data_IF_395075434840
#
_entry.id   IF_395075434840
#
_cell.length_a   1.000
_cell.length_b   1.000
_cell.length_c   1.000
_cell.angle_alpha   90.00
_cell.angle_beta   90.00
_cell.angle_gamma   90.00
#
_symmetry.space_group_name_H-M   'P 1'
#
loop_
_entity.id
_entity.type
_entity.pdbx_description
1 polymer ?
#
# COMPACT_ATOMS: atom_id res chain seq x y z
N UNK A 1 -9.45 -42.14 -23.73
CA UNK A 1 -8.89 -42.63 -22.91
C UNK A 1 -7.76 -41.78 -22.31
N UNK A 2 -7.53 -40.96 -21.41
CA UNK A 2 -6.88 -40.08 -20.56
C UNK A 2 -5.77 -41.32 -20.09
N UNK A 3 -4.29 -41.02 -20.61
CA UNK A 3 -2.90 -42.02 -20.08
C UNK A 3 -2.17 -41.38 -19.80
N UNK A 4 -0.95 -42.19 -18.51
CA UNK A 4 -0.06 -41.58 -18.14
C UNK A 4 1.55 -42.40 -18.76
N UNK A 5 2.32 -42.00 -18.71
CA UNK A 5 3.27 -43.34 -18.49
C UNK A 5 3.56 -43.40 -17.07
N UNK A 6 3.62 -44.36 -16.25
CA UNK A 6 4.47 -44.86 -14.73
C UNK A 6 6.03 -44.90 -15.07
N UNK A 7 6.40 -45.87 -15.82
CA UNK A 7 7.62 -46.58 -16.10
C UNK A 7 8.03 -44.93 -16.18
N UNK A 8 8.55 -44.13 -15.86
CA UNK A 8 9.37 -42.91 -16.18
C UNK A 8 9.82 -42.45 -15.67
N UNK A 9 11.00 -41.42 -15.61
CA UNK A 9 11.24 -40.48 -14.61
C UNK A 9 9.95 -39.64 -13.99
N UNK A 10 9.99 -39.14 -12.93
CA UNK A 10 8.59 -38.47 -12.70
C UNK A 10 8.87 -37.18 -12.97
N UNK A 11 7.70 -36.60 -13.48
CA UNK A 11 7.35 -35.02 -13.76
C UNK A 11 6.25 -34.94 -12.89
N UNK A 12 5.54 -33.13 -12.76
CA UNK A 12 4.24 -32.88 -12.51
C UNK A 12 4.71 -31.61 -11.86
N UNK A 13 3.89 -31.36 -11.20
CA UNK A 13 3.82 -29.94 -10.52
C UNK A 13 3.76 -29.46 -8.85
N UNK A 14 3.92 -28.90 -8.52
CA UNK A 14 4.05 -28.18 -7.30
C UNK A 14 2.74 -27.71 -7.30
N UNK A 15 2.15 -27.74 -6.13
CA UNK A 15 0.37 -27.94 -5.79
C UNK A 15 0.77 -26.33 -4.54
N UNK A 16 1.44 -26.95 -3.41
CA UNK A 16 1.17 -25.79 -2.76
C UNK A 16 2.76 -26.29 -2.16
N UNK A 17 3.22 -25.41 -0.81
CA UNK A 17 4.53 -25.21 -0.29
C UNK A 17 4.52 -24.91 0.80
N UNK A 18 5.49 -24.90 2.03
CA UNK A 18 5.23 -24.37 2.99
C UNK A 18 6.53 -24.77 3.96
N UNK A 19 6.79 -23.59 4.83
CA UNK A 19 8.43 -24.19 5.96
C UNK A 19 7.89 -24.63 6.91
N UNK A 20 7.79 -26.00 6.93
CA UNK A 20 7.82 -26.88 8.57
C UNK A 20 8.66 -26.62 9.73
N UNK A 21 8.17 -25.92 10.97
CA UNK A 21 9.75 -26.33 11.89
C UNK A 21 10.15 -27.42 12.34
N UNK A 22 9.90 -28.56 12.61
CA UNK A 22 10.53 -29.80 12.21
C UNK A 22 11.41 -30.30 11.41
N UNK A 23 10.76 -30.24 9.78
CA UNK A 23 10.39 -31.03 8.59
C UNK A 23 10.81 -30.62 8.44
N UNK A 24 11.48 -28.82 7.92
CA UNK A 24 11.87 -28.34 7.15
C UNK A 24 11.15 -28.24 5.44
N UNK A 25 11.35 -27.75 4.21
CA UNK A 25 10.52 -27.40 3.75
C UNK A 25 9.73 -28.39 2.74
N UNK A 26 8.42 -28.54 2.83
CA UNK A 26 7.79 -29.62 2.40
C UNK A 26 6.88 -28.75 1.37
N UNK A 27 6.61 -29.51 0.22
CA UNK A 27 5.98 -29.49 -0.44
C UNK A 27 5.12 -30.68 -1.36
N UNK A 28 3.70 -30.19 -1.66
CA UNK A 28 2.77 -30.87 -1.81
C UNK A 28 2.82 -31.33 -3.61
N UNK A 29 2.94 -32.28 -3.86
CA UNK A 29 3.18 -32.60 -5.68
C UNK A 29 2.42 -33.18 -5.97
N UNK A 30 1.58 -32.90 -7.48
CA UNK A 30 1.09 -33.74 -7.99
C UNK A 30 1.64 -34.81 -9.24
N UNK A 31 2.39 -35.41 -8.87
CA UNK A 31 2.73 -36.18 -9.94
C UNK A 31 1.74 -37.23 -11.48
N UNK A 32 2.54 -36.17 -12.71
CA UNK A 32 1.73 -36.14 -13.93
C UNK A 32 2.00 -37.29 -14.70
N UNK A 33 3.99 -37.31 -15.08
CA UNK A 33 3.92 -38.90 -15.51
C UNK A 33 5.48 -38.94 -14.34
N UNK A 34 4.97 -40.68 -15.00
CA UNK A 34 6.85 -41.48 -14.32
C UNK A 34 6.09 -41.90 -12.44
N UNK A 35 7.44 -41.88 -11.76
CA UNK A 35 6.70 -42.75 -10.73
C UNK A 35 7.87 -42.21 -9.73
N UNK A 36 7.39 -41.08 -8.75
CA UNK A 36 8.16 -40.78 -7.84
C UNK A 36 8.90 -41.83 -6.55
N UNK A 37 9.55 -41.86 -6.53
CA UNK A 37 10.73 -42.45 -5.16
C UNK A 37 11.13 -41.82 -4.12
N UNK A 38 11.25 -42.40 -3.18
CA UNK A 38 11.92 -42.16 -2.19
C UNK A 38 13.72 -42.16 -2.47
N UNK A 39 14.30 -41.48 -2.25
CA UNK A 39 15.30 -41.10 -2.72
C UNK A 39 16.21 -40.39 -3.79
N UNK A 40 14.96 -39.94 -4.57
CA UNK A 40 15.32 -39.51 -5.97
C UNK A 40 15.48 -37.80 -5.59
N UNK A 41 16.65 -37.29 -6.55
CA UNK A 41 16.95 -36.19 -7.10
C UNK A 41 16.04 -35.38 -7.43
N UNK A 42 15.22 -34.66 -6.78
CA UNK A 42 14.22 -33.66 -7.07
C UNK A 42 14.44 -32.19 -7.40
N UNK A 43 13.90 -31.41 -8.27
CA UNK A 43 13.96 -30.30 -8.71
C UNK A 43 12.53 -29.58 -8.60
N UNK A 44 12.24 -28.34 -8.37
CA UNK A 44 11.29 -28.10 -8.40
C UNK A 44 11.10 -26.37 -8.54
N UNK A 45 11.36 -25.93 -10.04
CA UNK A 45 11.53 -24.37 -9.91
C UNK A 45 12.89 -24.28 -9.25
N UNK A 46 13.29 -23.31 -8.68
CA UNK A 46 14.63 -23.11 -8.44
C UNK A 46 15.15 -23.45 -6.66
N UNK A 47 14.17 -24.62 -6.17
CA UNK A 47 14.19 -25.28 -5.51
C UNK A 47 14.75 -26.68 -5.74
N UNK A 48 15.32 -27.45 -5.29
CA UNK A 48 15.95 -28.98 -5.66
C UNK A 48 16.81 -29.54 -3.99
N UNK A 49 16.28 -30.81 -4.21
CA UNK A 49 16.98 -31.90 -2.91
C UNK A 49 16.60 -33.46 -3.37
N UNK A 50 16.20 -34.23 -2.24
CA UNK A 50 16.54 -35.68 -2.01
C UNK A 50 15.46 -35.97 -1.66
N UNK A 51 14.66 -36.54 -1.96
CA UNK A 51 12.90 -37.10 -1.45
C UNK A 51 13.69 -38.07 -0.64
N UNK A 52 13.82 -37.42 1.14
CA UNK A 52 13.67 -38.60 2.14
C UNK A 52 12.49 -38.78 2.49
N UNK A 53 11.69 -38.78 2.20
CA UNK A 53 10.40 -39.11 2.72
C UNK A 53 8.94 -38.54 1.86
N UNK A 54 8.13 -39.63 1.70
CA UNK A 54 6.60 -38.63 0.90
C UNK A 54 5.68 -39.26 2.15
N UNK A 55 4.56 -38.46 1.95
CA UNK A 55 3.39 -38.77 3.14
C UNK A 55 2.11 -38.58 1.62
N UNK A 56 0.95 -39.50 2.34
CA UNK A 56 0.28 -39.49 1.33
C UNK A 56 -1.34 -38.43 1.57
N UNK A 57 -2.37 -38.67 1.47
CA UNK A 57 -3.61 -37.89 1.91
C UNK A 57 -4.20 -37.85 3.00
N UNK A 58 -3.66 -38.98 4.22
CA UNK A 58 -3.65 -39.46 5.57
C UNK A 58 -2.75 -39.16 6.08
N UNK A 59 -0.88 -38.53 5.65
CA UNK A 59 -0.48 -38.38 6.34
C UNK A 59 0.59 -39.50 7.10
N UNK A 60 0.24 -40.70 5.82
CA UNK A 60 0.98 -41.98 5.84
C UNK A 60 2.13 -41.97 4.86
N UNK A 61 3.03 -42.53 5.36
CA UNK A 61 4.79 -42.50 4.71
C UNK A 61 4.20 -43.44 3.24
N UNK A 62 4.80 -42.99 2.44
CA UNK A 62 4.60 -44.07 0.91
C UNK A 62 5.96 -44.08 0.25
N UNK A 63 6.44 -45.35 -0.61
CA UNK A 63 7.91 -45.44 -0.42
C UNK A 63 7.53 -45.19 -2.45
N UNK A 64 6.78 -44.85 -2.83
CA UNK A 64 6.33 -44.33 -4.27
C UNK A 64 5.21 -43.82 -4.47
N UNK A 65 5.18 -42.94 -5.32
CA UNK A 65 3.94 -42.33 -5.94
C UNK A 65 3.80 -42.27 -7.66
N UNK A 66 2.93 -42.82 -8.12
CA UNK A 66 2.79 -42.79 -9.76
C UNK A 66 1.85 -41.36 -10.37
N UNK A 67 1.32 -41.47 -11.68
CA UNK A 67 0.27 -40.40 -11.74
C UNK A 67 -0.53 -40.33 -11.26
N UNK A 68 -0.90 -38.71 -11.16
CA UNK A 68 -2.38 -38.62 -10.72
C UNK A 68 -2.04 -38.34 -9.56
N UNK A 69 -1.31 -39.10 -9.11
CA UNK A 69 -1.31 -39.29 -6.90
C UNK A 69 -0.62 -37.91 -6.34
N UNK A 70 -1.21 -37.05 -5.00
CA UNK A 70 -0.24 -35.60 -4.88
C UNK A 70 0.07 -36.82 -3.72
N UNK A 71 1.41 -35.99 -3.75
CA UNK A 71 2.12 -36.85 -2.12
C UNK A 71 2.57 -35.36 -1.63
N UNK A 72 3.23 -35.23 -0.88
CA UNK A 72 3.84 -34.38 0.62
C UNK A 72 5.34 -34.79 -0.34
N UNK A 73 5.84 -34.48 -0.36
CA UNK A 73 8.01 -34.40 0.02
C UNK A 73 8.26 -33.47 0.76
N UNK A 74 9.03 -34.35 1.17
CA UNK A 74 9.83 -33.73 2.28
C UNK A 74 11.49 -33.76 2.00
N UNK A 75 12.37 -32.98 1.71
CA UNK A 75 13.88 -33.09 1.25
C UNK A 75 14.49 -32.14 0.78
N UNK A 76 13.20 -30.93 0.37
CA UNK A 76 13.89 -29.62 -0.63
C UNK A 76 15.24 -28.97 0.21
N UNK A 77 15.83 -28.04 -0.52
CA UNK A 77 16.84 -27.50 0.29
C UNK A 77 16.04 -25.93 0.57
N UNK A 78 15.11 -25.73 0.07
CA UNK A 78 14.30 -24.13 0.20
C UNK A 78 12.75 -24.59 -0.34
N UNK A 79 11.72 -24.05 -0.17
CA UNK A 79 10.38 -23.85 -0.72
C UNK A 79 10.23 -23.50 -1.62
N UNK A 80 9.02 -24.46 -2.68
CA UNK A 80 9.06 -24.01 -3.89
C UNK A 80 8.36 -22.97 -3.74
N UNK A 81 7.83 -23.02 -5.16
CA UNK A 81 6.34 -21.83 -5.54
C UNK A 81 5.44 -22.57 -5.99
N UNK A 82 4.44 -22.51 -5.43
CA UNK A 82 3.19 -23.01 -6.22
C UNK A 82 3.09 -22.54 -7.99
N UNK A 83 2.57 -23.86 -8.16
CA UNK A 83 3.02 -24.07 -10.24
C UNK A 83 4.12 -24.51 -10.20
N UNK A 84 5.53 -24.48 -9.81
CA UNK A 84 6.50 -24.90 -10.05
C UNK A 84 6.28 -26.38 -10.75
N UNK A 85 6.80 -26.51 -12.23
CA UNK A 85 7.15 -28.00 -12.44
C UNK A 85 8.25 -28.69 -11.59
N UNK A 86 7.66 -29.48 -11.16
CA UNK A 86 8.89 -30.77 -10.77
C UNK A 86 9.76 -31.84 -11.63
N UNK A 87 10.68 -32.00 -11.75
CA UNK A 87 11.11 -33.44 -12.51
C UNK A 87 12.43 -34.05 -11.63
N UNK A 88 12.45 -35.19 -11.72
CA UNK A 88 13.77 -35.99 -11.63
C UNK A 88 15.06 -36.17 -11.83
N UNK A 89 15.78 -35.90 -11.26
CA UNK A 89 17.06 -35.84 -12.22
C UNK A 89 17.99 -37.13 -11.60
N UNK A 90 19.00 -37.43 -12.54
CA UNK A 90 19.69 -38.79 -12.46
C UNK A 90 20.36 -38.60 -11.27
N UNK A 91 21.19 -37.25 -10.90
CA UNK A 91 22.03 -37.11 -10.07
C UNK A 91 21.52 -36.11 -9.02
N UNK A 92 22.64 -35.56 -7.62
CA UNK A 92 22.07 -34.35 -7.05
C UNK A 92 23.03 -33.15 -7.36
N UNK A 93 23.94 -33.16 -8.25
CA UNK A 93 24.32 -32.66 -8.65
C UNK A 93 23.61 -31.91 -10.11
N UNK A 94 23.42 -33.06 -11.19
CA UNK A 94 22.68 -32.30 -12.45
C UNK A 94 20.88 -31.44 -11.33
N UNK A 95 20.42 -31.81 -10.55
CA UNK A 95 19.42 -31.33 -10.06
C UNK A 95 19.90 -29.99 -9.51
N UNK A 96 20.61 -29.78 -8.72
CA UNK A 96 21.10 -28.87 -8.32
C UNK A 96 21.54 -27.59 -9.49
N UNK A 97 22.61 -28.01 -10.31
CA UNK A 97 22.54 -27.06 -11.72
C UNK A 97 21.49 -26.88 -12.84
N UNK A 98 20.60 -27.23 -12.38
CA UNK A 98 19.10 -27.23 -13.26
C UNK A 98 18.33 -26.46 -12.23
N UNK A 99 17.96 -26.30 -10.87
CA UNK A 99 17.97 -25.22 -10.25
C UNK A 99 18.34 -23.84 -9.72
N UNK A 100 19.78 -24.31 -9.85
CA UNK A 100 20.85 -22.94 -10.25
C UNK A 100 20.42 -22.27 -10.96
N UNK A 101 19.90 -22.57 -12.35
CA UNK A 101 19.87 -22.26 -14.19
C UNK A 101 18.38 -21.62 -13.71
N UNK A 102 17.81 -21.74 -13.47
CA UNK A 102 16.27 -21.81 -13.41
C UNK A 102 16.33 -19.75 -12.42
N UNK A 103 16.88 -20.68 -11.41
CA UNK A 103 17.08 -19.01 -10.05
C UNK A 103 17.93 -18.35 -10.71
N UNK A 104 18.73 -18.36 -11.79
CA UNK A 104 19.59 -16.99 -12.18
C UNK A 104 18.47 -16.48 -13.59
N UNK A 105 17.54 -17.46 -14.19
CA UNK A 105 17.10 -17.10 -15.03
C UNK A 105 15.76 -15.71 -14.70
N UNK A 106 15.24 -16.67 -13.79
CA UNK A 106 14.17 -15.66 -12.64
C UNK A 106 14.64 -14.66 -12.01
N UNK A 107 15.83 -14.64 -11.45
CA UNK A 107 16.86 -13.38 -11.05
C UNK A 107 16.72 -12.57 -12.39
N UNK A 108 17.54 -12.81 -13.17
CA UNK A 108 17.38 -11.79 -14.56
C UNK A 108 16.29 -11.87 -14.97
N UNK A 109 15.41 -11.61 -14.94
CA UNK A 109 13.99 -11.66 -15.14
C UNK A 109 13.23 -10.77 -14.79
N UNK A 110 13.14 -10.41 -13.52
CA UNK A 110 13.38 -9.81 -12.35
C UNK A 110 14.00 -8.22 -12.40
N UNK A 111 14.94 -8.44 -12.68
CA UNK A 111 16.07 -7.20 -13.11
C UNK A 111 15.93 -6.34 -14.22
N UNK A 112 15.75 -7.46 -15.44
CA UNK A 112 15.12 -6.94 -16.26
C UNK A 112 13.47 -6.20 -16.57
N UNK A 113 13.08 -6.43 -15.62
CA UNK A 113 11.31 -5.48 -14.84
C UNK A 113 11.91 -4.44 -14.48
N UNK A 114 12.70 -4.63 -13.56
CA UNK A 114 12.92 -3.30 -12.59
C UNK A 114 14.00 -2.09 -13.02
N UNK A 115 15.10 -2.74 -14.28
CA UNK A 115 15.41 -1.45 -15.29
C UNK A 115 14.35 -0.93 -16.34
N UNK A 116 13.60 -0.27 -15.51
CA UNK A 116 12.99 1.01 -16.01
C UNK A 116 14.16 2.29 -16.19
N UNK A 117 14.53 2.53 -17.70
CA UNK A 117 15.22 4.40 -17.74
C UNK A 117 14.62 5.26 -16.56
N UNK A 118 14.69 5.29 -15.54
CA UNK A 118 14.33 5.99 -14.70
C UNK A 118 14.92 7.90 -15.28
N UNK A 119 14.29 8.74 -15.56
CA UNK A 119 14.37 9.91 -16.03
C UNK A 119 15.00 10.98 -14.93
N UNK A 120 15.62 11.65 -15.40
CA UNK A 120 15.54 12.74 -13.56
C UNK A 120 14.20 13.63 -13.20
N UNK A 121 13.63 13.44 -14.28
CA UNK A 121 11.93 14.10 -14.18
C UNK A 121 11.39 13.27 -13.48
N UNK A 122 11.03 11.66 -13.65
CA UNK A 122 10.75 10.75 -13.15
C UNK A 122 11.19 10.68 -11.47
N UNK A 123 12.98 10.66 -11.67
CA UNK A 123 13.07 10.70 -9.84
C UNK A 123 12.44 12.07 -9.29
N UNK A 124 12.37 13.37 -9.82
CA UNK A 124 11.45 14.31 -8.90
C UNK A 124 10.32 14.00 -9.19
N UNK A 125 9.47 13.47 -9.74
CA UNK A 125 8.07 13.37 -9.58
C UNK A 125 7.89 11.86 -8.33
N UNK A 126 8.73 11.17 -8.78
CA UNK A 126 9.20 10.01 -7.65
C UNK A 126 8.96 10.03 -5.94
N UNK A 127 9.71 11.43 -5.70
CA UNK A 127 9.75 12.53 -4.98
C UNK A 127 8.86 12.92 -3.80
N UNK A 128 8.14 12.98 -5.00
CA UNK A 128 6.78 13.19 -4.16
C UNK A 128 5.54 12.54 -4.05
N UNK A 129 5.56 11.02 -4.22
CA UNK A 129 5.46 10.18 -4.12
C UNK A 129 5.69 9.40 -2.49
N UNK A 130 4.50 9.46 -1.26
CA UNK A 130 4.72 8.67 -0.62
C UNK A 130 4.52 7.41 -0.83
N UNK A 131 5.91 6.26 -0.38
CA UNK A 131 5.44 5.02 -0.68
C UNK A 131 5.53 4.06 0.87
N UNK A 132 4.50 3.34 0.55
CA UNK A 132 4.16 2.02 1.99
C UNK A 132 5.02 0.72 1.85
N UNK A 133 5.88 0.65 2.28
CA UNK A 133 6.68 -0.59 1.99
C UNK A 133 6.42 -1.79 2.72
N UNK A 134 6.50 -2.99 2.01
CA UNK A 134 6.31 -3.75 2.84
C UNK A 134 6.88 -5.12 2.74
N UNK A 135 7.06 -5.80 3.94
CA UNK A 135 6.96 -7.08 3.86
C UNK A 135 6.28 -8.29 4.40
N UNK A 136 5.87 -9.24 3.57
CA UNK A 136 5.10 -10.26 3.31
C UNK A 136 5.29 -12.00 4.08
N UNK A 137 4.88 -12.28 5.04
CA UNK A 137 5.58 -13.24 5.44
C UNK A 137 4.11 -13.99 5.43
N UNK A 138 3.53 -15.71 4.91
CA UNK A 138 2.53 -16.43 4.70
C UNK A 138 3.10 -18.04 5.49
N UNK A 139 2.02 -18.40 5.68
CA UNK A 139 2.36 -19.78 6.09
C UNK A 139 2.28 -20.72 5.13
N UNK A 140 2.22 -20.36 3.68
CA UNK A 140 2.10 -21.02 2.52
C UNK A 140 2.66 -20.21 1.49
N UNK A 141 3.19 -20.58 0.17
CA UNK A 141 3.38 -19.57 -0.85
C UNK A 141 2.28 -19.13 -1.99
N UNK A 142 0.99 -20.22 -1.77
CA UNK A 142 0.12 -18.96 -2.42
C UNK A 142 -0.48 -18.13 -1.67
N UNK A 143 -0.53 -18.57 -0.34
CA UNK A 143 -1.45 -17.25 0.59
C UNK A 143 -0.36 -15.65 0.43
N UNK A 144 1.08 -15.73 0.31
CA UNK A 144 1.94 -14.99 0.29
C UNK A 144 1.40 -14.30 -1.29
N UNK A 145 1.15 -15.00 -2.56
CA UNK A 145 1.47 -14.79 -3.63
C UNK A 145 -0.15 -14.14 -3.92
N UNK A 146 -1.02 -14.45 -3.33
CA UNK A 146 -2.33 -13.97 -3.14
C UNK A 146 -2.90 -12.76 -2.54
N UNK A 147 -1.92 -12.46 -1.85
CA UNK A 147 -2.20 -11.28 -0.59
C UNK A 147 -1.51 -10.09 -1.54
N UNK A 148 0.01 -10.70 -1.76
CA UNK A 148 0.65 -9.71 -3.01
C UNK A 148 0.00 -9.17 -3.85
N UNK A 149 -0.87 -10.09 -5.05
CA UNK A 149 -1.34 -9.93 -5.96
C UNK A 149 -3.00 -8.80 -5.42
N UNK A 150 -3.64 -9.12 -5.07
CA UNK A 150 -4.51 -8.52 -3.95
C UNK A 150 -4.45 -6.96 -3.64
N UNK A 151 -3.08 -6.36 -3.00
CA UNK A 151 -2.44 -5.29 -2.72
C UNK A 151 -1.78 -4.71 -3.19
N UNK A 152 -1.56 -5.28 -4.75
CA UNK A 152 -0.90 -4.63 -5.94
C UNK A 152 -2.01 -3.70 -7.17
N UNK A 153 -3.14 -4.96 -6.56
CA UNK A 153 -4.38 -4.11 -7.47
C UNK A 153 -5.03 -3.27 -6.65
N UNK A 154 -4.62 -2.64 -5.57
CA UNK A 154 -5.43 -1.50 -5.00
C UNK A 154 -4.87 -0.53 -5.78
N UNK A 155 -6.22 0.50 -5.60
CA UNK A 155 -5.87 1.88 -6.78
C UNK A 155 -6.54 2.80 -5.52
N UNK A 156 -5.11 3.18 -5.20
CA UNK A 156 -5.03 4.72 -4.26
C UNK A 156 -4.78 6.08 -4.34
N UNK A 157 -4.76 6.27 -5.73
CA UNK A 157 -4.60 7.51 -6.63
C UNK A 157 -2.97 7.45 -6.92
N UNK A 158 -2.43 8.61 -7.71
CA UNK A 158 -1.27 9.02 -7.86
C UNK A 158 -0.05 9.47 -6.81
N UNK A 159 -0.62 9.75 -5.96
CA UNK A 159 -0.32 10.18 -5.02
C UNK A 159 0.56 9.46 -3.56
N UNK A 160 0.35 8.46 -3.66
CA UNK A 160 0.72 7.08 -2.74
C UNK A 160 1.01 5.93 -3.90
N UNK A 161 2.07 5.44 -3.25
CA UNK A 161 2.18 3.93 -4.06
C UNK A 161 2.46 2.58 -3.19
N UNK A 162 2.30 1.63 -3.10
CA UNK A 162 2.49 0.47 -2.55
C UNK A 162 4.16 -0.57 -3.28
N UNK A 163 4.71 -0.76 -2.27
CA UNK A 163 5.78 -1.80 -2.84
C UNK A 163 6.19 -2.73 -1.26
N UNK A 164 5.92 -3.97 -2.59
CA UNK A 164 6.22 -4.88 -1.63
C UNK A 164 7.72 -5.54 -1.75
N UNK A 165 8.93 -5.21 -0.57
CA UNK A 165 10.21 -5.15 -0.54
C UNK A 165 10.91 -6.61 -0.72
N UNK A 166 9.91 -7.44 0.44
CA UNK A 166 10.14 -8.87 0.54
C UNK A 166 8.98 -9.75 0.78
N UNK A 167 8.88 -10.57 -0.07
CA UNK A 167 7.93 -12.05 0.43
C UNK A 167 8.78 -13.02 1.05
N UNK A 168 8.42 -13.60 1.31
CA UNK A 168 8.67 -15.10 2.29
C UNK A 168 7.59 -16.60 2.91
N UNK A 169 8.00 -17.39 3.16
CA UNK A 169 7.11 -18.48 3.96
C UNK A 169 7.84 -18.88 5.16
N UNK A 170 6.64 -19.07 6.22
CA UNK A 170 7.54 -19.48 7.43
C UNK A 170 7.22 -18.31 8.50
N UNK A 171 7.68 -18.41 9.54
CA UNK A 171 7.86 -17.23 10.77
C UNK A 171 8.45 -15.97 10.36
N UNK A 172 7.86 -15.21 10.90
CA UNK A 172 8.62 -13.74 10.96
C UNK A 172 10.41 -14.14 11.98
N UNK A 173 11.05 -13.28 11.04
CA UNK A 173 12.62 -13.97 11.49
C UNK A 173 12.99 -12.33 11.43
N UNK A 174 14.15 -12.61 12.39
CA UNK A 174 14.89 -11.07 12.91
C UNK A 174 15.82 -10.87 11.70
N UNK A 175 15.99 -11.29 10.66
CA UNK A 175 16.12 -10.69 9.06
C UNK A 175 15.18 -9.97 8.54
N UNK A 176 13.99 -10.38 8.31
CA UNK A 176 12.76 -9.65 8.05
C UNK A 176 12.45 -8.30 8.93
N UNK A 177 12.76 -8.35 10.19
CA UNK A 177 12.89 -7.24 10.94
C UNK A 177 14.14 -6.49 10.69
N UNK A 178 15.32 -6.45 10.60
CA UNK A 178 16.35 -5.99 10.22
C UNK A 178 16.34 -4.62 8.97
N UNK A 179 15.81 -5.95 7.73
CA UNK A 179 15.32 -5.71 6.64
C UNK A 179 13.89 -4.42 6.36
N UNK A 180 12.99 -4.27 7.18
CA UNK A 180 11.67 -3.94 7.35
C UNK A 180 12.60 -2.28 7.92
N UNK A 181 13.65 -2.64 9.54
CA UNK A 181 13.76 -1.44 10.07
C UNK A 181 14.93 -0.62 8.98
N UNK A 182 15.48 -1.34 7.92
CA UNK A 182 16.13 -0.30 6.91
C UNK A 182 16.43 -0.04 6.09
N UNK A 183 14.11 -0.09 5.46
CA UNK A 183 13.60 0.29 4.47
C UNK A 183 12.19 0.85 4.86
N UNK A 184 12.39 1.22 6.02
CA UNK A 184 10.80 1.89 6.69
C UNK A 184 9.84 0.68 6.18
N UNK A 185 9.65 -0.22 6.69
CA UNK A 185 8.78 -1.29 6.00
C UNK A 185 7.69 -1.44 7.29
N UNK A 186 6.52 -1.97 7.11
CA UNK A 186 5.64 -2.53 7.77
C UNK A 186 5.80 -3.95 7.22
N UNK A 187 5.74 -4.69 8.64
CA UNK A 187 5.93 -6.30 8.25
C UNK A 187 4.38 -7.12 8.60
N UNK A 188 3.93 -7.56 7.43
CA UNK A 188 2.34 -8.70 7.35
C UNK A 188 2.59 -10.06 7.63
N UNK A 189 2.53 -10.41 8.89
CA UNK A 189 2.06 -11.88 8.99
C UNK A 189 0.79 -12.40 8.33
N UNK A 190 0.68 -13.29 7.28
CA UNK A 190 -0.12 -14.09 6.99
C UNK A 190 -0.54 -15.43 8.01
N UNK A 191 -0.92 -15.98 8.57
CA UNK A 191 -1.45 -17.16 9.37
C UNK A 191 -0.10 -17.71 10.24
N UNK A 192 1.12 -16.63 10.50
CA UNK A 192 2.53 -16.57 10.85
C UNK A 192 2.39 -15.61 12.18
N UNK A 193 3.21 -16.28 12.80
CA UNK A 193 3.34 -14.93 13.99
C UNK A 193 4.89 -15.01 14.53
N UNK A 194 5.70 -13.61 14.37
CA UNK A 194 6.47 -13.93 15.07
C UNK A 194 7.34 -14.96 16.23
N UNK A 195 8.52 -15.71 16.52
CA UNK A 195 9.10 -15.78 17.53
C UNK A 195 9.35 -15.42 18.24
N UNK A 196 8.96 -15.31 20.08
CA UNK A 196 8.93 -14.33 21.30
C UNK A 196 9.98 -13.63 21.29
N UNK A 197 10.94 -14.04 20.79
CA UNK A 197 12.46 -13.03 20.68
C UNK A 197 12.68 -11.79 19.44
N UNK A 198 11.76 -12.68 18.49
CA UNK A 198 11.98 -11.51 17.24
C UNK A 198 10.44 -10.62 17.57
N UNK A 199 9.70 -10.87 18.54
CA UNK A 199 8.64 -9.42 18.46
C UNK A 199 9.40 -8.75 19.55
N UNK A 200 9.97 -8.89 20.45
CA UNK A 200 11.12 -8.16 21.32
C UNK A 200 11.71 -7.37 20.61
N UNK A 201 12.18 -7.50 19.70
CA UNK A 201 13.39 -7.39 18.53
C UNK A 201 12.49 -6.52 17.48
N UNK A 202 11.43 -6.20 16.97
CA UNK A 202 10.62 -5.42 16.16
C UNK A 202 10.41 -4.13 16.82
N UNK A 203 10.09 -4.57 18.33
CA UNK A 203 9.47 -3.72 19.06
C UNK A 203 10.97 -2.17 19.58
N UNK A 204 12.39 -3.28 19.76
CA UNK A 204 12.97 -2.43 19.50
C UNK A 204 13.65 -2.26 18.65
N UNK A 205 13.53 -2.30 17.35
CA UNK A 205 13.92 -1.14 16.01
C UNK A 205 12.31 -0.59 15.66
N UNK A 206 11.79 -0.38 16.31
CA UNK A 206 10.40 0.53 15.89
C UNK A 206 9.89 -0.18 15.01
N UNK A 207 9.46 -1.40 14.60
CA UNK A 207 9.29 -2.13 13.28
C UNK A 207 7.95 -2.41 13.48
N UNK A 208 6.70 -1.75 12.90
CA UNK A 208 5.24 -2.17 12.98
C UNK A 208 5.32 -3.94 12.45
N UNK A 209 5.00 -4.42 13.20
CA UNK A 209 4.40 -5.88 12.69
C UNK A 209 2.85 -5.92 13.08
N UNK A 210 1.97 -6.72 11.92
CA UNK A 210 0.41 -6.71 11.89
C UNK A 210 0.47 -8.38 11.54
N UNK A 211 -0.43 -8.55 12.39
CA UNK A 211 -0.92 -10.54 11.69
C UNK A 211 -2.90 -10.62 11.54
N UNK A 212 -2.65 -11.09 10.62
CA UNK A 212 -3.85 -11.31 9.84
C UNK A 212 -4.05 -13.36 9.42
N UNK A 213 -5.47 -13.77 9.57
CA UNK A 213 -5.66 -14.77 9.31
C UNK A 213 -6.70 -14.46 8.11
N UNK A 214 -7.54 -13.47 8.11
CA UNK A 214 -8.81 -13.10 6.99
C UNK A 214 -7.98 -12.73 5.74
N UNK A 215 -7.45 -12.54 4.43
CA UNK A 215 -6.92 -11.75 3.62
C UNK A 215 -7.83 -10.46 3.35
N UNK A 216 -9.08 -10.32 3.48
CA UNK A 216 -10.29 -9.32 3.28
C UNK A 216 -9.57 -8.22 4.44
N UNK A 217 -9.46 -8.63 5.54
CA UNK A 217 -9.26 -7.46 6.86
C UNK A 217 -7.70 -7.19 6.50
N UNK A 218 -6.43 -7.74 6.15
CA UNK A 218 -5.20 -7.65 5.61
C UNK A 218 -5.84 -6.37 4.53
N UNK A 219 -6.17 -6.72 3.48
CA UNK A 219 -6.36 -5.54 2.40
C UNK A 219 -7.17 -4.41 3.06
N UNK A 220 -8.20 -4.27 3.67
CA UNK A 220 -9.13 -3.25 4.04
C UNK A 220 -7.80 -2.54 5.18
N UNK A 221 -7.60 -3.05 5.64
CA UNK A 221 -6.65 -2.43 6.68
C UNK A 221 -5.45 -1.73 5.90
N UNK A 222 -4.56 -2.33 4.94
CA UNK A 222 -3.57 -1.78 4.16
C UNK A 222 -4.30 -0.26 3.12
N UNK A 223 -5.16 -0.57 2.63
CA UNK A 223 -6.37 -0.10 1.91
C UNK A 223 -6.45 1.57 2.92
N UNK A 224 -6.89 1.61 3.96
CA UNK A 224 -6.91 2.54 4.44
C UNK A 224 -5.60 2.89 5.60
N UNK A 225 -4.62 2.62 5.49
CA UNK A 225 -3.26 2.94 5.99
C UNK A 225 -2.47 3.94 4.59
N UNK A 226 -2.88 3.69 3.66
CA UNK A 226 -2.72 4.03 2.03
C UNK A 226 -3.41 5.35 1.75
N UNK A 227 -4.54 5.32 2.04
CA UNK A 227 -5.10 6.60 2.10
C UNK A 227 -5.47 7.39 3.08
N UNK A 228 -4.50 7.19 4.48
CA UNK A 228 -4.62 7.90 5.82
C UNK A 228 -3.01 8.61 4.96
N UNK A 229 -2.30 7.84 4.23
CA UNK A 229 -0.98 8.87 3.51
C UNK A 229 -0.78 10.04 2.85
N UNK A 230 -2.50 10.20 2.23
CA UNK A 230 -2.48 10.81 1.26
C UNK A 230 -2.83 12.14 1.59
N UNK A 231 -2.34 13.32 1.19
CA UNK A 231 -1.98 14.84 1.73
C UNK A 231 -4.21 15.20 1.65
N UNK A 232 -4.08 16.08 2.86
CA UNK A 232 -5.99 16.56 2.72
C UNK A 232 -5.92 16.97 1.64
N UNK A 233 -6.97 17.22 1.05
CA UNK A 233 -7.01 18.02 -0.22
C UNK A 233 -8.09 18.98 0.26
N UNK A 234 -8.16 20.02 -0.03
CA UNK A 234 -8.68 21.61 0.69
C UNK A 234 -9.74 21.78 -0.43
N UNK A 235 -11.49 22.37 -0.10
CA UNK A 235 -11.83 22.85 -1.07
C UNK A 235 -12.56 24.39 -0.64
N UNK A 236 -12.71 25.00 -1.36
CA UNK A 236 -12.97 26.60 -1.05
C UNK A 236 -14.99 26.67 -0.90
N UNK A 237 -15.18 26.72 0.89
CA UNK A 237 -16.51 26.93 0.88
C UNK A 237 -16.49 28.39 1.01
N UNK A 238 -17.94 28.46 0.24
CA UNK A 238 -17.90 30.14 0.64
C UNK A 238 -19.18 30.22 1.69
N UNK A 239 -19.13 31.04 2.52
CA UNK A 239 -19.46 31.48 3.70
C UNK A 239 -20.79 32.22 3.82
N UNK A 240 -20.60 33.22 2.57
CA UNK A 240 -21.57 34.69 2.33
C UNK A 240 -20.79 35.58 1.66
N UNK A 241 -21.90 36.25 1.31
CA UNK A 241 -21.43 37.68 0.15
C UNK A 241 -22.11 38.62 1.03
N UNK A 242 -21.47 39.90 1.06
CA UNK A 242 -21.93 41.15 1.27
C UNK A 242 -21.74 42.32 0.34
N UNK A 243 -22.57 42.62 0.28
CA UNK A 243 -22.29 44.07 -0.90
C UNK A 243 -21.67 45.66 -0.28
N UNK A 244 -20.81 45.95 -0.52
CA UNK A 244 -20.25 47.47 -0.51
C UNK A 244 -21.30 48.42 -0.40
N UNK A 245 -21.77 49.23 0.28
CA UNK A 245 -22.91 50.28 0.20
C UNK A 245 -22.12 51.44 0.71
N UNK A 246 -20.80 51.60 1.38
CA UNK A 246 -20.59 52.84 1.85
C UNK A 246 -18.86 52.28 2.18
N UNK A 247 -17.62 53.32 2.18
CA UNK A 247 -16.17 53.15 2.36
C UNK A 247 -15.81 54.36 3.34
N UNK A 248 -15.62 53.88 4.44
CA UNK A 248 -15.07 55.30 5.51
C UNK A 248 -13.36 54.36 5.70
N UNK A 249 -12.51 55.64 5.72
CA UNK A 249 -10.76 55.61 6.04
C UNK A 249 -11.14 55.44 7.34
N UNK A 250 -10.42 54.83 8.10
CA UNK A 250 -9.86 54.98 9.33
C UNK A 250 -8.08 54.99 9.34
N UNK A 251 -7.84 55.77 9.73
CA UNK A 251 -6.40 56.17 10.49
C UNK A 251 -5.80 54.57 10.87
N UNK A 252 -6.49 53.94 11.51
CA UNK A 252 -6.01 52.35 12.30
C UNK A 252 -5.99 51.55 11.51
N UNK A 253 -7.16 51.46 11.12
CA UNK A 253 -7.50 49.93 10.53
C UNK A 253 -7.50 50.14 8.60
N UNK A 254 -7.23 51.03 7.97
CA UNK A 254 -7.51 51.52 6.54
C UNK A 254 -8.34 51.40 6.15
N UNK A 255 -9.08 50.65 4.83
CA UNK A 255 -10.57 51.27 4.38
C UNK A 255 -11.20 50.20 4.91
N UNK A 256 -12.42 50.30 5.80
CA UNK A 256 -13.77 49.74 6.12
C UNK A 256 -14.99 49.96 5.21
N UNK A 257 -15.40 48.63 5.02
CA UNK A 257 -16.63 48.54 4.17
C UNK A 257 -17.93 48.59 5.33
N UNK A 258 -18.12 49.54 4.71
CA UNK A 258 -19.85 49.66 5.39
C UNK A 258 -20.77 48.62 4.44
N UNK A 259 -20.76 47.39 4.85
CA UNK A 259 -21.67 46.54 4.05
C UNK A 259 -23.11 45.78 4.30
N UNK A 260 -24.04 44.84 3.70
CA UNK A 260 -25.04 45.02 4.04
C UNK A 260 -24.77 42.79 3.21
N UNK A 261 -24.71 42.32 4.32
CA UNK A 261 -24.72 40.95 4.20
C UNK A 261 -25.95 40.09 2.76
N UNK A 262 -25.72 40.16 2.02
CA UNK A 262 -26.45 39.33 0.85
C UNK A 262 -27.36 38.13 1.28
N UNK A 263 -26.20 37.32 1.63
CA UNK A 263 -26.02 35.77 1.56
C UNK A 263 -25.03 35.41 2.73
N UNK A 264 -25.63 34.45 3.55
CA UNK A 264 -24.69 33.31 4.54
C UNK A 264 -24.16 34.70 5.48
N UNK A 265 -23.05 34.17 6.09
CA UNK A 265 -22.65 34.58 6.67
C UNK A 265 -21.20 35.24 6.47
N UNK A 266 -20.46 36.56 7.30
CA UNK A 266 -19.38 36.87 7.21
C UNK A 266 -18.63 36.61 8.01
N UNK A 267 -17.11 36.32 8.96
CA UNK A 267 -16.82 35.81 10.25
C UNK A 267 -15.85 36.63 10.02
N UNK A 268 -15.19 37.18 11.38
CA UNK A 268 -14.02 37.73 11.41
C UNK A 268 -12.80 36.73 11.17
N UNK A 269 -11.62 37.13 10.70
CA UNK A 269 -10.63 36.22 10.12
C UNK A 269 -10.61 35.19 9.30
N UNK A 270 -12.06 35.34 8.59
CA UNK A 270 -12.28 34.08 7.67
C UNK A 270 -11.38 34.85 6.49
N UNK A 271 -10.92 33.75 5.59
CA UNK A 271 -10.94 34.47 4.10
C UNK A 271 -11.63 34.90 2.93
N UNK A 272 -11.33 36.08 2.60
CA UNK A 272 -12.48 36.78 1.31
C UNK A 272 -11.58 37.16 0.30
N UNK A 273 -12.54 37.58 -0.84
CA UNK A 273 -12.16 38.31 -2.02
C UNK A 273 -13.53 39.25 -2.67
N UNK A 274 -12.32 40.54 -3.16
CA UNK A 274 -13.18 41.29 -3.43
C UNK A 274 -13.86 40.98 -5.25
N UNK A 275 -15.14 41.05 -5.54
CA UNK A 275 -15.37 40.82 -6.70
C UNK A 275 -16.21 41.97 -7.22
N UNK A 276 -16.50 42.22 -8.80
CA UNK A 276 -16.72 43.33 -9.51
C UNK A 276 -17.88 42.89 -10.70
N UNK A 277 -18.60 43.07 -10.53
CA UNK A 277 -19.23 42.24 -12.20
C UNK A 277 -19.50 40.99 -12.11
N UNK A 278 -19.13 39.97 -10.67
CA UNK A 278 -19.37 38.87 -10.48
C UNK A 278 -17.95 38.29 -11.15
N UNK A 279 -16.59 39.00 -11.27
CA UNK A 279 -15.08 38.97 -11.93
C UNK A 279 -14.44 39.57 -10.50
N UNK A 280 -13.32 38.17 -9.94
CA UNK A 280 -12.61 38.28 -8.93
C UNK A 280 -11.81 39.69 -9.12
N UNK A 281 -11.47 40.93 -8.49
CA UNK A 281 -10.57 41.75 -8.69
C UNK A 281 -9.62 41.69 -7.58
N UNK A 282 -9.73 41.43 -6.42
CA UNK A 282 -8.63 40.85 -5.46
C UNK A 282 -8.85 39.41 -4.58
N UNK A 283 -8.10 38.77 -4.34
CA UNK A 283 -8.15 37.53 -3.93
C UNK A 283 -7.20 37.25 -2.78
N UNK A 284 -7.53 36.19 -1.95
CA UNK A 284 -6.70 36.04 -0.56
C UNK A 284 -6.80 37.08 0.47
N UNK A 285 -7.52 38.09 0.67
CA UNK A 285 -8.09 38.90 1.50
C UNK A 285 -8.27 38.02 2.91
N UNK A 286 -8.17 38.56 4.00
CA UNK A 286 -8.59 38.25 5.64
C UNK A 286 -9.09 39.38 6.00
N UNK A 287 -10.54 38.83 6.35
CA UNK A 287 -10.84 39.96 7.03
C UNK A 287 -10.71 40.27 8.68
N UNK A 288 -9.65 41.02 8.33
CA UNK A 288 -8.72 42.10 9.85
C UNK A 288 -9.79 42.22 10.97
N UNK A 289 -10.99 42.80 10.49
CA UNK A 289 -11.86 43.28 11.40
C UNK A 289 -13.54 43.58 11.14
N UNK A 290 -14.12 42.93 12.10
CA UNK A 290 -15.95 43.24 11.52
C UNK A 290 -16.74 43.41 13.01
N UNK A 291 -17.36 44.38 12.66
CA UNK A 291 -18.11 45.54 13.48
C UNK A 291 -19.70 46.07 13.16
N UNK A 292 -20.52 45.58 14.31
CA UNK A 292 -21.91 45.83 13.90
C UNK A 292 -22.08 47.15 14.62
N UNK A 293 -22.52 48.35 14.27
CA UNK A 293 -22.32 49.41 14.51
C UNK A 293 -21.35 49.94 15.03
N UNK A 294 -21.10 49.92 16.25
CA UNK A 294 -19.89 50.51 17.16
C UNK A 294 -19.12 49.41 17.82
N UNK A 295 -19.58 48.23 17.86
CA UNK A 295 -18.91 47.03 18.60
C UNK A 295 -18.67 45.96 17.45
N UNK A 296 -17.26 45.54 18.37
CA UNK A 296 -16.75 44.14 17.77
C UNK A 296 -17.43 42.81 17.64
N UNK A 297 -17.31 42.33 16.12
CA UNK A 297 -18.49 40.95 16.51
C UNK A 297 -17.55 40.02 15.43
N UNK A 298 -17.92 38.73 15.98
CA UNK A 298 -17.50 37.51 15.13
C UNK A 298 -17.71 37.25 14.48
N UNK A 299 -19.13 37.40 14.27
CA UNK A 299 -20.11 36.83 13.27
C UNK A 299 -21.06 38.16 12.64
N UNK A 300 -21.39 37.97 11.72
CA UNK A 300 -22.45 38.32 10.92
C UNK A 300 -23.30 37.85 10.00
N UNK A 301 -24.43 37.79 10.23
CA UNK A 301 -25.56 36.64 9.14
C UNK A 301 -26.19 37.87 8.22
N UNK A 302 -26.96 36.98 6.98
CA UNK A 302 -28.09 37.34 6.21
C UNK A 302 -28.72 38.97 6.97
N UNK A 303 -28.74 39.48 6.12
CA UNK A 303 -29.83 40.91 6.41
C UNK A 303 -29.24 42.03 7.12
N UNK A 304 -28.02 41.81 7.77
CA UNK A 304 -27.46 42.53 8.49
C UNK A 304 -26.73 43.59 8.35
N UNK A 305 -26.32 45.03 8.59
CA UNK A 305 -25.17 45.62 8.13
C UNK A 305 -23.96 45.35 8.77
N UNK A 306 -22.92 45.84 8.56
CA UNK A 306 -21.71 45.44 8.93
C UNK A 306 -20.39 46.35 8.38
N UNK A 307 -19.40 46.55 9.20
CA UNK A 307 -18.20 47.19 8.94
C UNK A 307 -17.07 45.74 9.06
N UNK A 308 -16.69 46.20 7.75
CA UNK A 308 -15.24 44.79 7.05
C UNK A 308 -14.54 45.63 6.61
N UNK A 309 -13.28 45.42 7.67
CA UNK A 309 -12.36 45.36 7.39
C UNK A 309 -11.07 44.73 6.61
N UNK A 310 -10.70 44.81 5.63
CA UNK A 310 -9.93 44.09 4.42
C UNK A 310 -8.70 44.41 4.47
N UNK A 311 -7.78 45.43 5.71
CA UNK A 311 -6.55 45.97 5.25
C UNK A 311 -6.83 47.16 4.72
N UNK A 312 -5.16 47.67 3.90
CA UNK A 312 -5.25 48.84 2.85
C UNK A 312 -5.61 48.56 1.64
N UNK A 313 -6.58 47.89 1.43
CA UNK A 313 -7.23 47.90 -0.23
C UNK A 313 -7.50 48.95 -0.67
N UNK A 314 -6.86 49.59 -1.66
CA UNK A 314 -7.20 51.21 -2.38
C UNK A 314 -8.50 50.93 -3.24
N UNK A 315 -8.40 49.48 -4.02
CA UNK A 315 -9.72 49.33 -5.40
C UNK A 315 -10.91 49.01 -5.20
N UNK A 316 -10.95 48.98 -3.61
CA UNK A 316 -12.57 48.69 -3.58
C UNK A 316 -13.50 50.06 -3.74
N UNK A 317 -14.62 49.74 -4.33
CA UNK A 317 -15.79 51.05 -4.81
C UNK A 317 -16.82 50.36 -4.49
N UNK A 318 -17.69 51.35 -4.32
CA UNK A 318 -19.15 51.45 -3.85
C UNK A 318 -19.69 50.18 -5.05
N UNK A 319 -20.73 49.15 -4.44
CA UNK A 319 -21.57 47.92 -5.52
C UNK A 319 -20.49 46.93 -5.43
N UNK A 320 -19.33 46.61 -5.24
CA UNK A 320 -18.32 45.60 -4.83
C UNK A 320 -18.99 44.57 -3.73
N UNK A 321 -18.89 43.51 -3.74
CA UNK A 321 -19.03 42.29 -3.01
C UNK A 321 -18.21 41.79 -2.66
N UNK A 322 -17.90 41.58 -1.38
CA UNK A 322 -16.92 41.20 -0.13
C UNK A 322 -17.13 39.34 -0.10
N UNK A 323 -16.50 38.55 -1.37
CA UNK A 323 -17.11 36.86 -0.66
C UNK A 323 -16.05 36.84 0.06
N UNK A 324 -16.97 35.76 1.20
CA UNK A 324 -16.33 35.01 2.16
C UNK A 324 -15.86 33.77 2.16
N UNK A 325 -15.09 32.98 2.34
CA UNK A 325 -14.83 31.56 2.49
C UNK A 325 -13.45 31.05 3.32
N UNK A 326 -13.91 29.81 3.69
CA UNK A 326 -13.09 28.86 4.08
C UNK A 326 -12.27 27.90 3.56
N UNK A 327 -11.34 26.89 4.18
CA UNK A 327 -10.45 26.05 3.18
C UNK A 327 -11.32 25.19 4.21
N UNK A 328 -12.01 24.28 3.81
CA UNK A 328 -12.46 22.82 4.50
C UNK A 328 -12.02 21.60 3.79
N UNK A 329 -11.43 20.59 4.24
CA UNK A 329 -10.85 19.46 4.09
C UNK A 329 -11.68 18.60 3.44
N UNK A 330 -11.75 17.99 2.44
CA UNK A 330 -12.32 17.00 1.35
C UNK A 330 -12.83 16.58 1.97
N UNK A 331 -13.63 15.45 2.75
CA UNK A 331 -13.73 14.07 2.75
C UNK A 331 -13.28 13.54 1.43
N UNK A 332 -12.83 12.59 1.49
CA UNK A 332 -12.54 11.72 0.31
C UNK A 332 -13.24 10.23 0.81
N UNK A 333 -14.26 9.80 -0.37
CA UNK A 333 -15.15 8.78 0.11
C UNK A 333 -14.17 7.80 -0.17
#
# INVERSE_FOLDING_TARGET
DLRAIADDEARGVAIEAHLDRGRGPVATVLVQRGTLKVGDAIVAGGSFGRVRAMLDEHGENVSEAGPSRPVQVLGFTSVPSAGDTFLVADEDRTARQIAEKRQAAERNAQLAKARKKVSLEDFMEQSKITTLNLILKGDVSGSVEALEDALLQLDVGAEVDLRVIHRGVGAITKSDITLASASTAVVIGFNVKPEPQTAIFADQEGVEVRFYSVIYQAIEEIELSLKGLLKPEYEEFVLGNAEVRDIFKSSKAGNIAGSMVLDGIIRRNAKARLMRNGEVITDNLTIDSLKRFKDDATEVREGFECGIGVGTLKEMQVGDTIQVYEMREKKRA
#
